data_IF_032185049788
#
_entry.id   IF_032185049788
#
_cell.length_a   1.000
_cell.length_b   1.000
_cell.length_c   1.000
_cell.angle_alpha   90.00
_cell.angle_beta   90.00
_cell.angle_gamma   90.00
#
_symmetry.space_group_name_H-M   'P 1'
#
loop_
_entity.id
_entity.type
_entity.pdbx_description
1 polymer ?
#
# COMPACT_ATOMS: atom_id res chain seq x y z
N UNK A 1 -5.96 10.40 14.40
CA UNK A 1 -5.43 12.05 14.21
C UNK A 1 -4.38 12.28 15.13
N UNK A 2 -3.05 12.28 14.12
CA UNK A 2 -1.98 11.99 15.17
C UNK A 2 -1.21 13.41 15.16
N UNK A 3 -1.53 14.42 15.64
CA UNK A 3 -1.68 16.12 15.77
C UNK A 3 -1.33 16.44 14.28
N UNK A 4 -2.26 16.03 12.97
CA UNK A 4 -1.57 16.32 11.63
C UNK A 4 -3.48 16.56 10.89
N UNK A 5 -3.65 17.68 10.49
CA UNK A 5 -4.38 17.84 9.50
C UNK A 5 -3.91 16.41 8.40
N UNK A 6 -5.22 16.23 7.64
CA UNK A 6 -5.27 15.57 6.44
C UNK A 6 -4.32 15.94 5.38
N UNK A 7 -4.70 17.31 4.88
CA UNK A 7 -3.63 17.91 4.05
C UNK A 7 -1.73 17.84 4.45
N UNK A 8 -1.95 17.73 5.72
CA UNK A 8 -0.16 18.00 6.53
C UNK A 8 0.18 16.54 6.25
N UNK A 9 -0.48 15.70 6.19
CA UNK A 9 -0.29 14.18 6.37
C UNK A 9 -0.34 13.30 4.24
N UNK A 10 -0.83 14.17 3.63
CA UNK A 10 -0.79 13.81 2.43
C UNK A 10 0.50 14.49 2.00
N UNK A 11 0.57 16.03 1.83
CA UNK A 11 2.25 16.23 2.25
C UNK A 11 3.55 15.34 2.65
N UNK A 12 3.32 15.08 3.75
CA UNK A 12 4.76 14.37 4.45
C UNK A 12 4.55 12.95 3.36
N UNK A 13 3.23 12.26 3.23
CA UNK A 13 2.80 10.82 2.45
C UNK A 13 4.06 11.11 1.01
N UNK A 14 3.07 12.48 0.16
CA UNK A 14 3.96 12.74 -0.74
C UNK A 14 5.69 13.22 -0.70
N UNK A 15 6.25 13.54 0.43
CA UNK A 15 7.56 14.20 0.26
C UNK A 15 8.85 13.04 0.74
N UNK A 16 7.69 11.89 1.46
CA UNK A 16 8.32 10.80 1.44
C UNK A 16 8.46 9.94 0.83
N UNK A 17 7.40 10.07 -0.44
CA UNK A 17 7.38 9.37 -1.57
C UNK A 17 8.58 9.89 -2.54
N UNK A 18 8.49 10.76 -2.72
CA UNK A 18 9.52 11.49 -3.52
C UNK A 18 11.09 11.06 -3.19
N UNK A 19 11.19 11.31 -1.94
CA UNK A 19 12.76 11.09 -1.04
C UNK A 19 13.08 9.80 -1.33
N UNK A 20 12.07 8.80 -1.03
CA UNK A 20 12.33 7.63 -1.27
C UNK A 20 12.37 6.72 -2.32
N UNK A 21 12.35 7.82 -3.95
CA UNK A 21 12.00 7.29 -4.85
C UNK A 21 13.81 8.06 -5.54
N UNK A 22 14.41 9.42 -4.90
CA UNK A 22 15.40 9.59 -5.45
C UNK A 22 16.28 8.73 -4.95
N UNK A 23 15.91 8.36 -3.45
CA UNK A 23 17.34 7.63 -3.27
C UNK A 23 17.26 5.90 -3.38
N UNK A 24 16.21 5.22 -3.60
CA UNK A 24 15.82 4.17 -3.86
C UNK A 24 16.04 3.93 -5.08
N UNK A 25 15.31 4.53 -6.27
CA UNK A 25 15.31 4.06 -7.35
C UNK A 25 14.40 4.42 -7.54
N UNK A 26 13.11 3.36 -7.14
CA UNK A 26 12.20 3.07 -7.00
C UNK A 26 10.61 3.52 -6.28
N UNK A 27 9.41 3.67 -6.25
CA UNK A 27 8.40 3.99 -5.82
C UNK A 27 8.19 3.48 -4.52
N UNK A 28 7.96 3.81 -3.43
CA UNK A 28 7.53 2.91 -2.16
C UNK A 28 6.46 2.19 -1.97
N UNK A 29 6.41 1.01 -1.70
CA UNK A 29 5.18 0.55 -1.29
C UNK A 29 4.57 0.57 0.05
N UNK A 30 3.18 1.44 -0.06
CA UNK A 30 2.69 1.47 1.09
C UNK A 30 1.57 0.19 1.50
N UNK A 31 2.10 0.69 2.40
CA UNK A 31 1.38 -0.39 3.85
C UNK A 31 0.60 0.14 4.62
N UNK A 32 -0.78 0.02 4.45
CA UNK A 32 -1.97 0.88 5.74
C UNK A 32 -2.86 -0.27 5.76
N UNK A 33 -4.00 0.07 6.49
CA UNK A 33 -5.19 -0.40 6.42
C UNK A 33 -6.35 0.56 6.18
N UNK A 34 -7.77 0.23 5.78
CA UNK A 34 -8.94 0.53 5.50
C UNK A 34 -9.48 2.14 6.15
N UNK A 35 -9.38 2.01 7.72
CA UNK A 35 -9.67 2.76 8.71
C UNK A 35 -8.88 4.06 9.13
N UNK A 36 -7.15 3.22 9.24
CA UNK A 36 -6.27 4.40 9.57
C UNK A 36 -6.35 5.26 8.23
N UNK A 37 -6.39 5.29 6.97
CA UNK A 37 -5.93 5.95 5.28
C UNK A 37 -7.24 6.75 5.08
N UNK A 38 -8.69 6.25 5.36
CA UNK A 38 -9.86 6.98 5.86
C UNK A 38 -9.75 8.62 6.56
N UNK A 39 -9.43 7.66 8.01
CA UNK A 39 -8.99 8.63 9.00
C UNK A 39 -8.54 9.63 9.27
N UNK A 40 -7.22 9.59 8.50
CA UNK A 40 -6.11 10.25 8.76
C UNK A 40 -5.82 10.61 7.31
N UNK A 41 -5.97 10.48 6.48
CA UNK A 41 -5.37 10.67 4.70
C UNK A 41 -6.55 11.14 4.19
N UNK A 42 -7.73 10.50 4.25
CA UNK A 42 -8.77 10.90 3.69
C UNK A 42 -9.10 10.40 2.24
N UNK A 43 -9.83 11.31 1.31
CA UNK A 43 -10.15 10.25 0.08
C UNK A 43 -8.72 10.98 -1.02
N UNK A 44 -7.70 10.30 -0.64
CA UNK A 44 -6.96 11.13 -1.59
C UNK A 44 -5.83 9.51 -2.04
N UNK A 45 -4.95 9.52 -2.68
CA UNK A 45 -4.27 8.60 -2.92
C UNK A 45 -2.86 8.84 -3.78
N UNK A 46 -1.58 9.27 -3.67
CA UNK A 46 -0.31 8.81 -4.41
C UNK A 46 -0.84 7.90 -6.33
N UNK A 47 -0.48 8.71 -6.98
CA UNK A 47 -0.32 8.32 -8.34
C UNK A 47 0.83 7.14 -8.39
N UNK A 48 0.32 6.27 -9.02
CA UNK A 48 1.35 5.12 -9.43
C UNK A 48 2.30 4.79 -7.54
N UNK A 49 1.32 4.44 -6.80
CA UNK A 49 1.34 3.47 -5.36
C UNK A 49 1.09 2.33 -4.96
N UNK A 50 1.67 1.38 -5.10
CA UNK A 50 1.44 0.43 -4.97
C UNK A 50 0.67 -0.14 -3.39
N UNK A 51 0.19 -0.76 -2.86
CA UNK A 51 -0.96 -0.87 -2.10
C UNK A 51 -0.08 -2.54 -1.10
N UNK A 52 -0.06 -2.25 -0.35
CA UNK A 52 -0.04 -3.39 0.77
C UNK A 52 -1.11 -2.95 1.97
N UNK A 53 -1.96 -4.06 1.73
CA UNK A 53 -3.18 -3.37 2.26
C UNK A 53 -3.55 -4.50 3.89
N UNK A 54 -3.62 -3.90 4.88
CA UNK A 54 -3.84 -4.86 5.91
C UNK A 54 -5.63 -5.17 6.16
N UNK A 55 -5.79 -6.50 6.21
CA UNK A 55 -7.49 -6.06 6.27
C UNK A 55 -7.20 -8.14 6.71
N UNK A 56 -7.27 -8.11 7.87
CA UNK A 56 -7.53 -9.40 8.46
C UNK A 56 -8.68 -10.41 8.55
N UNK A 57 -8.97 -11.30 7.05
CA UNK A 57 -10.38 -11.85 6.68
C UNK A 57 -9.95 -12.84 6.43
N UNK A 58 -10.71 -13.85 5.82
CA UNK A 58 -10.39 -15.26 5.15
C UNK A 58 -10.90 -15.05 3.97
N UNK A 59 -11.59 -13.59 3.59
CA UNK A 59 -11.73 -13.65 1.80
C UNK A 59 -11.11 -12.09 1.67
N UNK A 60 -10.65 -12.23 0.00
CA UNK A 60 -10.09 -11.22 -0.24
C UNK A 60 -10.81 -9.90 0.17
N UNK A 61 -9.99 -8.69 0.39
CA UNK A 61 -10.65 -7.51 0.25
C UNK A 61 -11.20 -6.74 -0.51
N UNK A 62 -12.64 -6.29 -0.87
CA UNK A 62 -13.12 -5.20 -1.90
C UNK A 62 -13.48 -4.34 -1.63
N UNK A 63 -13.29 -3.44 -0.24
CA UNK A 63 -13.19 -2.17 0.18
C UNK A 63 -11.64 -1.36 0.07
N UNK A 64 -11.33 -0.90 -0.63
CA UNK A 64 -9.91 -0.32 -0.45
C UNK A 64 -9.78 0.85 -0.01
N UNK A 65 -8.90 2.19 1.00
CA UNK A 65 -9.09 2.95 1.35
C UNK A 65 -8.62 4.07 0.27
N UNK A 66 -8.95 5.49 0.61
CA UNK A 66 -8.39 6.37 -0.76
C UNK A 66 -8.74 6.16 -1.84
N UNK A 67 -8.34 6.69 -3.00
CA UNK A 67 -9.05 6.01 -4.10
C UNK A 67 -8.06 4.80 -4.60
N UNK A 68 -7.49 3.82 -4.50
CA UNK A 68 -6.78 2.80 -4.56
C UNK A 68 -8.15 1.88 -5.48
N UNK A 69 -7.78 1.34 -6.33
CA UNK A 69 -9.34 0.35 -7.08
C UNK A 69 -8.03 -1.18 -7.33
N UNK A 70 -7.22 -1.21 -6.85
CA UNK A 70 -6.33 -2.62 -7.11
C UNK A 70 -5.34 -2.63 -5.59
N UNK A 71 -4.65 -3.90 -4.82
CA UNK A 71 -3.56 -3.77 -4.19
C UNK A 71 -2.50 -5.30 -4.73
N UNK A 72 -1.38 -4.97 -4.54
CA UNK A 72 -0.31 -5.52 -4.87
C UNK A 72 -0.44 -6.74 -3.32
N UNK A 73 -0.38 -6.71 -2.47
CA UNK A 73 -0.24 -7.57 -1.31
C UNK A 73 -0.97 -7.14 -0.41
N UNK A 74 -1.82 -8.58 0.39
CA UNK A 74 -2.73 -8.22 1.04
C UNK A 74 -1.90 -9.23 2.62
N UNK A 75 -1.99 -8.20 3.67
CA UNK A 75 -2.01 -8.81 4.69
C UNK A 75 -3.44 -9.02 5.37
N UNK A 76 -3.48 -10.87 5.14
CA UNK A 76 -4.53 -11.00 5.83
C UNK A 76 -5.22 -11.94 7.32
N UNK A 77 -4.02 -11.77 8.09
CA UNK A 77 -3.64 -12.14 9.06
C UNK A 77 -2.20 -11.67 10.27
N UNK A 78 -2.42 -11.79 11.11
CA UNK A 78 -1.43 -11.25 12.34
C UNK A 78 -0.68 -12.23 12.84
N UNK A 79 -1.18 -13.45 12.74
CA UNK A 79 -0.66 -14.24 14.14
C UNK A 79 -1.02 -15.99 13.22
N UNK A 80 -0.78 -15.84 12.06
CA UNK A 80 -0.49 -17.36 11.06
C UNK A 80 -0.42 -17.56 9.68
N UNK A 81 -0.76 -18.45 9.28
CA UNK A 81 -0.02 -19.69 9.93
C UNK A 81 1.32 -20.14 10.57
N UNK A 82 2.72 -19.26 9.87
CA UNK A 82 3.98 -19.24 10.63
C UNK A 82 3.86 -17.89 11.22
N UNK A 83 5.17 -17.57 12.00
CA UNK A 83 5.50 -16.45 12.95
C UNK A 83 5.25 -14.90 12.05
N UNK A 84 4.71 -14.56 12.84
CA UNK A 84 4.67 -12.97 12.57
C UNK A 84 3.13 -12.58 11.53
N UNK A 85 3.40 -11.88 10.79
CA UNK A 85 2.44 -11.23 9.34
C UNK A 85 1.91 -12.06 8.65
N UNK A 86 1.06 -13.15 8.16
CA UNK A 86 0.70 -13.14 6.84
C UNK A 86 0.37 -12.62 5.44
N UNK A 87 1.07 -12.66 4.62
CA UNK A 87 0.67 -12.21 3.70
C UNK A 87 0.31 -12.64 2.25
N UNK A 88 -0.69 -11.76 0.91
CA UNK A 88 -0.63 -12.68 0.11
C UNK A 88 -0.68 -11.72 -1.09
N UNK A 89 0.30 -12.49 -2.18
CA UNK A 89 0.51 -11.81 -3.35
C UNK A 89 -0.54 -11.86 -4.72
N UNK A 90 -1.60 -10.65 -4.98
CA UNK A 90 -2.78 -10.63 -6.18
C UNK A 90 -2.60 -11.44 -7.01
N UNK A 91 -0.92 -10.87 -7.86
CA UNK A 91 -0.24 -11.93 -9.08
C UNK A 91 -0.24 -12.95 -9.27
N UNK A 92 0.18 -13.43 -10.73
CA UNK A 92 0.75 -14.22 -11.16
C UNK A 92 2.23 -13.90 -10.73
N UNK A 93 3.41 -15.39 -10.71
CA UNK A 93 4.53 -15.48 -9.96
C UNK A 93 5.57 -14.70 -11.29
N UNK A 94 5.19 -14.07 -12.37
CA UNK A 94 5.48 -13.54 -13.52
C UNK A 94 5.80 -11.90 -12.94
N UNK A 95 4.62 -11.22 -13.01
CA UNK A 95 3.92 -10.27 -12.28
C UNK A 95 4.52 -9.81 -10.87
N UNK A 96 4.90 -11.18 -10.01
CA UNK A 96 5.61 -10.81 -8.95
C UNK A 96 7.05 -10.34 -9.49
N UNK A 97 7.63 -11.09 -10.29
CA UNK A 97 9.04 -11.12 -10.53
C UNK A 97 9.15 -9.32 -11.23
N UNK A 98 8.25 -8.76 -11.99
CA UNK A 98 8.28 -7.57 -12.23
C UNK A 98 8.13 -7.02 -11.12
N UNK A 99 7.05 -7.16 -9.94
CA UNK A 99 6.77 -6.21 -8.57
C UNK A 99 8.56 -5.73 -7.99
N UNK A 100 9.47 -6.81 -7.94
CA UNK A 100 10.49 -6.59 -7.10
C UNK A 100 11.89 -6.37 -8.00
N UNK A 101 12.04 -6.74 -9.76
CA UNK A 101 12.65 -6.33 -10.32
C UNK A 101 13.13 -4.60 -11.27
N UNK A 102 11.30 -4.52 -11.52
CA UNK A 102 11.24 -3.17 -12.49
C UNK A 102 11.30 -1.71 -11.30
N UNK A 103 12.40 -0.90 -11.41
CA UNK A 103 12.21 0.23 -10.60
C UNK A 103 11.09 1.26 -10.86
N UNK A 104 10.54 1.08 -12.00
CA UNK A 104 9.35 1.98 -12.32
C UNK A 104 8.03 1.53 -12.23
N UNK A 105 7.88 -0.04 -11.82
CA UNK A 105 6.49 -0.88 -11.72
C UNK A 105 5.11 -0.14 -11.45
N UNK A 106 4.13 -0.50 -12.53
CA UNK A 106 3.31 0.20 -12.59
C UNK A 106 2.19 -0.58 -11.63
N UNK A 107 1.60 0.60 -10.48
CA UNK A 107 0.72 -0.14 -9.94
C UNK A 107 -1.19 -0.85 -10.21
N UNK A 108 -0.81 -1.62 -9.86
CA UNK A 108 -2.30 -2.72 -9.90
C UNK A 108 -3.48 -1.43 -9.91
N UNK A 109 -3.61 -0.64 -8.97
CA UNK A 109 -4.84 -0.23 -8.41
C UNK A 109 -4.66 1.52 -8.61
N UNK A 110 -3.72 2.29 -8.87
CA UNK A 110 -3.67 3.59 -9.13
C UNK A 110 -3.25 4.34 -9.96
#
# INVERSE_FOLDING_TARGET
>A
NYGLGQQEMRDWISAFSIRYRDQAGRRPVIYTNLHWWNDVVGDWTPTNSPLFLASYSSSRPSTLPGRWWGWELWQYSDSGPFAGDSNLWYGSESQFESFVTDADYDAAGI
#
